data_IF_468492340220
#
_entry.id   IF_468492340220
#
_cell.length_a   1.000
_cell.length_b   1.000
_cell.length_c   1.000
_cell.angle_alpha   90.00
_cell.angle_beta   90.00
_cell.angle_gamma   90.00
#
_symmetry.space_group_name_H-M   'P 1'
#
loop_
_entity.id
_entity.type
_entity.pdbx_description
1 polymer ?
#
# COMPACT_ATOMS: atom_id res chain seq x y z
N UNK A 1 -6.01 -8.24 10.76
CA UNK A 1 -6.43 -7.09 10.34
C UNK A 1 -5.37 -6.05 9.78
N UNK A 2 -5.67 -5.21 8.47
CA UNK A 2 -4.48 -5.02 8.09
C UNK A 2 -4.52 -3.47 9.09
N UNK A 3 -3.13 -3.07 9.17
CA UNK A 3 -2.55 -1.87 10.14
C UNK A 3 -3.04 -0.31 10.16
N UNK A 4 -3.69 0.75 10.66
CA UNK A 4 -4.11 1.82 10.06
C UNK A 4 -3.12 3.12 9.77
N UNK A 5 -2.01 2.15 10.41
CA UNK A 5 -0.40 3.02 10.02
C UNK A 5 0.63 2.40 10.02
N UNK A 6 1.23 2.35 8.78
CA UNK A 6 2.59 1.51 8.07
C UNK A 6 3.80 2.98 7.65
N UNK A 7 4.92 2.49 8.58
CA UNK A 7 5.82 3.09 8.47
C UNK A 7 5.83 4.78 8.96
N UNK A 8 4.99 5.06 9.91
CA UNK A 8 4.14 6.18 10.22
C UNK A 8 3.44 7.04 9.54
N UNK A 9 3.13 6.37 7.81
CA UNK A 9 1.78 7.11 7.25
C UNK A 9 0.70 6.59 7.60
N UNK A 10 -0.29 7.18 7.65
CA UNK A 10 -2.07 6.84 7.75
C UNK A 10 -2.27 6.02 6.33
N UNK A 11 -2.78 5.17 7.15
CA UNK A 11 -3.26 4.05 5.75
C UNK A 11 -4.84 4.72 5.53
N UNK A 12 -5.14 4.88 4.19
CA UNK A 12 -6.68 5.72 3.59
C UNK A 12 -6.96 4.15 3.20
N UNK A 13 -6.63 3.29 1.97
CA UNK A 13 -7.07 2.64 1.31
C UNK A 13 -5.96 0.96 1.46
N UNK A 14 -6.33 -0.24 2.00
CA UNK A 14 -5.59 -1.12 1.47
C UNK A 14 -6.20 -2.12 0.81
N UNK A 15 -5.41 -3.44 0.17
CA UNK A 15 -5.92 -4.55 -0.38
C UNK A 15 -6.57 -5.67 0.44
N UNK A 16 -6.85 -7.04 0.21
CA UNK A 16 -6.97 -8.11 0.38
C UNK A 16 -5.45 -8.66 0.29
N UNK A 17 -5.30 -9.71 0.76
CA UNK A 17 -4.09 -10.71 0.97
C UNK A 17 -3.98 -11.12 -0.62
N UNK A 18 -3.26 -11.04 -1.52
CA UNK A 18 -3.12 -11.53 -3.08
C UNK A 18 -1.72 -11.67 -3.00
N UNK A 19 -1.70 -11.94 -5.03
CA UNK A 19 -0.52 -12.02 -5.38
C UNK A 19 -0.62 -10.63 -6.22
N UNK A 20 0.21 -9.49 -5.92
CA UNK A 20 0.80 -8.33 -6.40
C UNK A 20 2.35 -8.08 -7.44
N UNK A 21 3.06 -9.23 -7.49
CA UNK A 21 4.28 -9.53 -7.57
C UNK A 21 4.96 -9.59 -6.98
N UNK A 22 6.28 -8.66 -7.09
CA UNK A 22 7.70 -9.43 -6.43
C UNK A 22 8.84 -8.30 -6.56
N UNK A 23 9.26 -7.77 -5.79
CA UNK A 23 10.79 -6.77 -5.83
C UNK A 23 11.98 -7.71 -5.72
N UNK A 24 12.79 -7.33 -6.95
CA UNK A 24 14.06 -8.32 -6.72
C UNK A 24 15.03 -7.12 -6.53
N UNK A 25 15.95 -7.43 -5.44
CA UNK A 25 16.89 -6.60 -5.06
C UNK A 25 18.31 -7.53 -5.77
N UNK A 26 19.69 -6.53 -5.43
CA UNK A 26 20.64 -6.85 -6.67
C UNK A 26 21.88 -8.31 -5.91
N UNK A 27 21.46 -7.71 -4.45
CA UNK A 27 21.42 -10.04 -4.07
C UNK A 27 20.99 -10.53 -4.33
N UNK A 28 20.02 -10.87 -5.22
CA UNK A 28 19.61 -12.16 -5.62
C UNK A 28 18.02 -12.34 -4.86
N UNK A 29 18.08 -11.57 -3.39
CA UNK A 29 17.18 -11.83 -2.80
C UNK A 29 15.62 -11.30 -3.78
N UNK A 30 14.44 -11.97 -3.65
CA UNK A 30 13.38 -11.90 -4.42
C UNK A 30 12.00 -11.57 -2.85
N UNK A 31 11.26 -10.16 -2.59
CA UNK A 31 10.20 -10.18 -1.74
C UNK A 31 8.70 -10.37 -2.53
N UNK A 32 8.04 -11.04 -2.10
CA UNK A 32 6.79 -11.42 -2.64
C UNK A 32 5.86 -9.76 -2.00
N UNK A 33 5.10 -9.47 -2.97
CA UNK A 33 4.11 -8.05 -2.89
C UNK A 33 2.77 -8.55 -2.53
N UNK A 34 2.43 -9.33 -1.16
CA UNK A 34 1.28 -9.66 -0.42
C UNK A 34 0.11 -8.74 -0.87
N UNK A 35 0.01 -7.33 -0.06
CA UNK A 35 -0.28 -6.12 -0.09
C UNK A 35 0.11 -5.14 -0.97
N UNK A 36 -1.40 -4.41 -1.23
CA UNK A 36 -0.96 -2.66 -1.63
C UNK A 36 -1.78 -1.94 -0.71
N UNK A 37 -0.76 -0.76 -0.41
CA UNK A 37 -1.84 0.38 0.69
C UNK A 37 -1.60 1.44 -0.08
N UNK A 38 -2.47 2.47 0.05
CA UNK A 38 -2.69 3.76 0.04
C UNK A 38 -2.40 4.27 1.17
N UNK A 39 -1.15 5.22 1.27
CA UNK A 39 -0.94 5.91 2.40
C UNK A 39 -0.60 7.37 2.61
N UNK A 40 -0.97 8.14 3.76
CA UNK A 40 -0.26 9.63 3.29
C UNK A 40 0.70 9.90 4.71
N UNK A 41 1.81 10.77 5.05
CA UNK A 41 2.28 11.05 6.28
C UNK A 41 1.67 12.47 6.38
N UNK A 42 1.09 13.25 5.86
CA UNK A 42 0.66 14.57 5.81
C UNK A 42 -0.57 14.97 5.40
N UNK A 43 -1.56 14.13 4.73
CA UNK A 43 -2.13 14.79 3.82
C UNK A 43 -2.23 15.18 2.78
N UNK A 44 -1.13 15.21 2.16
CA UNK A 44 -0.56 16.11 0.77
C UNK A 44 -0.35 15.30 -0.43
N UNK A 45 0.56 14.51 -0.04
CA UNK A 45 1.07 13.84 -0.95
C UNK A 45 0.78 12.24 -0.16
N UNK A 46 0.65 11.11 -1.27
CA UNK A 46 -0.25 9.69 -1.32
C UNK A 46 1.09 8.98 -2.07
N UNK A 47 1.39 7.98 -0.82
CA UNK A 47 1.91 6.64 -1.47
C UNK A 47 1.46 5.58 -1.84
N UNK A 48 1.92 4.78 -2.75
CA UNK A 48 1.57 3.22 -2.98
C UNK A 48 2.73 2.53 -2.36
N UNK A 49 2.37 2.16 -1.18
CA UNK A 49 2.76 0.81 -0.08
C UNK A 49 3.04 -0.67 -0.93
N UNK A 50 4.24 -1.22 -1.28
CA UNK A 50 4.09 -2.73 -1.96
C UNK A 50 4.33 -2.98 -0.08
N UNK A 51 3.61 -4.06 0.19
CA UNK A 51 3.90 -4.69 1.30
C UNK A 51 4.10 -6.25 1.04
N UNK A 52 4.81 -6.81 2.08
CA UNK A 52 5.37 -8.35 2.20
C UNK A 52 3.95 -9.00 2.92
N UNK A 53 3.99 -10.51 3.49
CA UNK A 53 3.11 -11.08 4.44
C UNK A 53 2.77 -11.09 5.64
N UNK A 54 3.83 -10.04 6.44
CA UNK A 54 4.02 -9.42 7.59
C UNK A 54 3.83 -7.96 7.44
N UNK A 55 3.00 -7.15 6.52
CA UNK A 55 3.04 -5.79 6.61
C UNK A 55 4.02 -4.68 6.41
N UNK A 56 5.39 -5.68 6.28
CA UNK A 56 6.28 -4.78 6.42
C UNK A 56 6.09 -4.28 4.89
N UNK A 57 6.34 -2.93 4.99
CA UNK A 57 7.18 -1.73 3.41
C UNK A 57 8.39 -2.21 3.00
N UNK A 58 8.14 -2.87 1.94
CA UNK A 58 9.31 -3.08 0.78
C UNK A 58 9.67 -2.45 -0.49
N UNK A 59 8.80 -1.65 -0.87
CA UNK A 59 8.85 -0.54 -1.73
C UNK A 59 7.70 0.27 -1.23
N UNK A 60 7.86 1.45 -1.91
CA UNK A 60 6.78 2.78 -1.87
C UNK A 60 6.99 3.22 -3.20
N UNK A 61 6.42 4.19 -3.25
CA UNK A 61 5.79 5.50 -4.97
C UNK A 61 4.92 6.52 -4.19
N UNK A 62 6.07 7.46 -4.90
CA UNK A 62 5.05 9.05 -4.44
C UNK A 62 4.03 8.95 -5.67
N UNK A 63 3.01 9.66 -5.38
CA UNK A 63 2.11 10.54 -6.68
C UNK A 63 1.41 11.50 -5.89
N UNK A 64 0.66 12.15 -6.58
CA UNK A 64 0.07 13.48 -6.31
C UNK A 64 -1.41 13.33 -5.80
N UNK A 65 -2.31 11.82 -6.22
CA UNK A 65 -3.48 11.16 -6.22
C UNK A 65 -3.70 9.68 -5.85
N UNK A 66 -4.77 9.94 -5.11
CA UNK A 66 -5.23 8.11 -4.59
C UNK A 66 -5.39 7.50 -6.29
N UNK A 67 -5.71 8.37 -7.15
CA UNK A 67 -6.18 8.02 -8.53
C UNK A 67 -5.16 7.48 -8.73
N UNK A 68 -4.13 8.33 -9.08
CA UNK A 68 -2.54 8.20 -9.59
C UNK A 68 -1.95 6.60 -9.04
N UNK A 69 -2.08 6.51 -7.55
CA UNK A 69 -2.01 5.19 -6.79
C UNK A 69 -2.51 4.04 -7.66
N UNK A 70 -4.05 3.89 -7.51
CA UNK A 70 -4.81 2.92 -8.33
C UNK A 70 -4.54 2.93 -9.59
N UNK A 71 -3.97 3.81 -10.41
CA UNK A 71 -4.05 3.78 -12.00
C UNK A 71 -2.51 2.81 -12.18
N UNK A 72 -1.43 2.96 -11.23
CA UNK A 72 0.01 2.54 -11.06
C UNK A 72 -0.45 0.88 -10.67
N UNK A 73 -1.31 0.49 -10.02
CA UNK A 73 -1.25 -0.53 -8.83
C UNK A 73 -1.99 -0.99 -10.00
N UNK A 74 -3.24 -0.67 -10.85
CA UNK A 74 -3.72 -1.68 -11.82
C UNK A 74 -2.77 -2.28 -12.64
N UNK A 75 -1.43 -1.68 -13.22
CA UNK A 75 -0.83 -2.30 -13.80
C UNK A 75 -0.10 -3.36 -13.01
N UNK A 76 -0.01 -3.66 -11.87
CA UNK A 76 0.67 -4.96 -11.43
C UNK A 76 -0.54 -6.32 -11.13
N UNK A 77 -1.95 -5.81 -11.45
CA UNK A 77 -2.84 -6.79 -11.25
C UNK A 77 -4.37 -6.02 -11.70
N UNK A 78 -5.15 -6.96 -12.78
CA UNK A 78 -6.53 -5.91 -13.13
C UNK A 78 -7.12 -6.19 -11.59
N UNK A 79 -8.45 -5.42 -11.86
CA UNK A 79 -9.39 -5.71 -10.98
C UNK A 79 -9.16 -5.83 -9.29
N UNK A 80 -8.48 -4.81 -9.14
CA UNK A 80 -7.66 -4.77 -7.30
C UNK A 80 -9.20 -3.97 -6.87
N UNK A 81 -9.92 -4.73 -5.89
CA UNK A 81 -10.62 -4.40 -4.87
C UNK A 81 -10.05 -3.57 -3.66
N UNK A 82 -9.90 -2.86 -3.82
CA UNK A 82 -9.66 -1.67 -2.69
C UNK A 82 -10.73 -1.38 -1.77
N UNK A 83 -9.86 -1.56 0.09
CA UNK A 83 -10.93 -1.63 1.17
C UNK A 83 -10.49 -0.10 1.46
N UNK A 84 -11.68 0.80 1.57
CA UNK A 84 -11.20 2.06 2.34
C UNK A 84 -11.07 2.11 4.02
N UNK A 85 -10.55 2.54 4.25
CA UNK A 85 -10.39 2.53 6.11
C UNK A 85 -11.31 4.00 6.37
N UNK A 86 -12.05 3.50 7.18
CA UNK A 86 -13.21 4.40 8.00
C UNK A 86 -12.43 5.27 8.99
N UNK A 87 -12.48 6.72 9.12
CA UNK A 87 -12.07 7.95 9.29
C UNK A 87 -12.47 7.48 10.78
N UNK A 88 -13.57 7.29 11.35
CA UNK A 88 -13.45 7.26 13.13
C UNK A 88 -12.49 5.92 13.56
N UNK A 89 -12.00 5.15 12.87
CA UNK A 89 -10.74 4.62 13.57
C UNK A 89 -9.64 5.32 13.79
N UNK A 90 -9.31 6.38 13.03
CA UNK A 90 -8.06 7.46 13.01
C UNK A 90 -8.27 8.39 13.50
N UNK A 91 -9.82 8.68 14.45
CA UNK A 91 -9.78 9.78 15.16
C UNK A 91 -9.30 8.96 16.88
N UNK A 92 -9.11 8.56 16.94
CA UNK A 92 -8.99 7.35 18.33
C UNK A 92 -7.19 7.26 18.84
N UNK A 93 -6.43 7.90 17.81
CA UNK A 93 -4.93 8.07 18.18
C UNK A 93 -4.00 9.19 18.35
#
# INVERSE_FOLDING_TARGET
MFPNILDNAIVYFYTQKGDYGSVSYDNGKIEYIYYLAICSYDNKEYYLFHCNDKFEVIADYLFDSIEECKDIASKCKKDIVWVKKSLEQLENY
#
